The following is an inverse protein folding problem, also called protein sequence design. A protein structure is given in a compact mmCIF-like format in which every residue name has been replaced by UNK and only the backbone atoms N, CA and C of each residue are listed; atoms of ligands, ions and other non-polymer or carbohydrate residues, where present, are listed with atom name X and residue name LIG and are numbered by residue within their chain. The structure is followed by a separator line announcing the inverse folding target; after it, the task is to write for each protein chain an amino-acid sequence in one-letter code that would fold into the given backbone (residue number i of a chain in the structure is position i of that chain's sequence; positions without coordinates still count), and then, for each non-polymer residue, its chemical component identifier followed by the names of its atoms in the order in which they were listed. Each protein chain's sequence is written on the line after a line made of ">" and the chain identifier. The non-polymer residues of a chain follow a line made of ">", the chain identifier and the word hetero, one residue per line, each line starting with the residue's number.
data_IF_025348836568
#
_entry.id   IF_025348836568
#
_cell.length_a   1.000
_cell.length_b   1.000
_cell.length_c   1.000
_cell.angle_alpha   90.00
_cell.angle_beta   90.00
_cell.angle_gamma   90.00
#
_symmetry.space_group_name_H-M   'P 1'
#
loop_
_entity.id
_entity.type
_entity.pdbx_description
1 polymer ?
#
# COMPACT_ATOMS: atom_id res chain seq x y z
N UNK A 1 -9.14 -14.63 -25.35
CA UNK A 1 -8.04 -14.56 -25.11
C UNK A 1 -7.87 -12.77 -25.09
N UNK A 2 -7.63 -11.76 -24.02
CA UNK A 2 -7.12 -10.72 -24.23
C UNK A 2 -6.44 -10.28 -22.76
N UNK A 3 -5.33 -10.17 -22.88
CA UNK A 3 -4.08 -9.95 -21.51
C UNK A 3 -4.52 -9.14 -20.70
N UNK A 4 -5.11 -9.68 -19.69
CA UNK A 4 -5.05 -8.92 -18.30
C UNK A 4 -3.38 -9.16 -17.67
N UNK A 5 -2.73 -8.58 -18.22
CA UNK A 5 -0.64 -8.49 -17.59
C UNK A 5 -1.40 -7.80 -15.92
N UNK A 6 -1.04 -8.33 -15.10
CA UNK A 6 -1.13 -8.00 -13.81
C UNK A 6 -0.74 -6.11 -13.78
N UNK A 7 -0.97 -5.01 -13.62
CA UNK A 7 -0.44 -3.58 -13.66
C UNK A 7 1.12 -3.71 -12.63
N UNK A 8 0.89 -4.61 -11.72
CA UNK A 8 1.75 -4.68 -10.30
C UNK A 8 1.84 -5.65 -10.39
N UNK A 9 2.80 -6.91 -10.87
CA UNK A 9 3.05 -8.04 -10.49
C UNK A 9 3.86 -8.50 -9.53
N UNK A 10 4.10 -7.55 -8.80
CA UNK A 10 5.56 -7.25 -7.52
C UNK A 10 4.44 -6.44 -6.66
N UNK A 11 3.87 -6.16 -5.28
CA UNK A 11 3.14 -5.53 -4.58
C UNK A 11 4.04 -5.56 -3.22
N UNK A 12 3.94 -4.37 -2.54
CA UNK A 12 4.32 -4.60 -1.20
C UNK A 12 3.49 -5.85 -0.41
N UNK A 13 4.36 -6.86 0.51
CA UNK A 13 4.14 -7.90 1.51
C UNK A 13 4.54 -7.36 2.93
N UNK A 14 3.80 -8.53 3.86
CA UNK A 14 3.95 -8.36 5.36
C UNK A 14 5.14 -9.25 5.22
N UNK A 15 6.25 -8.85 5.87
CA UNK A 15 7.53 -9.69 6.06
C UNK A 15 7.59 -10.16 7.44
N UNK A 16 8.55 -11.17 7.08
CA UNK A 16 8.62 -11.73 8.70
C UNK A 16 9.39 -10.98 9.58
N UNK A 17 9.59 -10.78 10.61
CA UNK A 17 9.69 -10.13 11.20
C UNK A 17 11.28 -10.40 12.34
N UNK A 18 12.32 -9.72 10.92
CA UNK A 18 13.58 -10.03 11.51
C UNK A 18 13.89 -8.59 11.24
N UNK A 19 15.30 -8.46 11.47
CA UNK A 19 15.85 -6.99 11.72
C UNK A 19 16.18 -6.56 10.91
N UNK A 20 15.29 -5.22 10.61
CA UNK A 20 15.88 -4.61 9.41
C UNK A 20 14.30 -4.49 8.42
N UNK A 21 13.40 -5.70 9.07
CA UNK A 21 12.05 -5.68 8.06
C UNK A 21 11.32 -4.43 7.94
N UNK A 22 10.79 -3.92 6.66
CA UNK A 22 10.42 -2.59 6.63
C UNK A 22 9.05 -2.21 7.30
N UNK A 23 7.46 -3.67 6.75
CA UNK A 23 6.07 -3.63 6.78
C UNK A 23 6.53 -5.31 7.61
N UNK A 24 5.94 -5.34 8.96
CA UNK A 24 6.22 -6.40 9.54
C UNK A 24 4.82 -6.82 10.14
N UNK A 25 4.23 -5.73 9.39
CA UNK A 25 2.59 -5.73 10.21
C UNK A 25 1.39 -5.67 8.94
N UNK A 26 0.20 -5.52 9.51
CA UNK A 26 -0.74 -5.16 8.46
C UNK A 26 -0.82 -3.25 8.41
N UNK A 27 -0.89 -2.90 7.47
CA UNK A 27 -1.17 -1.19 7.45
C UNK A 27 -2.36 -0.58 8.47
N UNK A 28 -3.53 -1.57 8.48
CA UNK A 28 -4.39 -1.01 9.20
C UNK A 28 -4.52 -1.28 10.87
N UNK A 29 -3.55 -2.39 10.73
CA UNK A 29 -3.19 -2.55 12.57
C UNK A 29 -2.06 -1.53 13.19
N UNK A 30 -1.10 -0.99 11.88
CA UNK A 30 -0.18 -0.24 12.66
C UNK A 30 -0.95 1.04 12.74
N UNK A 31 -1.72 1.51 11.68
CA UNK A 31 -2.78 2.62 12.19
C UNK A 31 -3.46 2.67 13.53
N UNK A 32 -4.52 1.38 13.18
CA UNK A 32 -5.33 1.69 14.86
C UNK A 32 -4.25 1.34 16.27
N UNK A 33 -3.22 0.87 15.82
CA UNK A 33 -2.36 0.96 17.05
C UNK A 33 -1.56 1.95 17.34
N UNK A 34 -1.47 3.20 16.39
CA UNK A 34 -0.75 4.52 16.86
C UNK A 34 0.90 4.08 16.48
N UNK A 35 0.78 3.02 15.34
CA UNK A 35 2.14 3.42 15.59
C UNK A 35 2.86 3.61 13.93
N UNK A 36 2.48 4.75 13.89
CA UNK A 36 2.20 5.40 12.66
C UNK A 36 3.31 6.96 13.22
N UNK A 37 4.02 7.74 12.44
CA UNK A 37 4.13 8.86 12.65
C UNK A 37 3.05 10.22 13.24
N UNK A 38 3.03 10.48 13.77
CA UNK A 38 1.81 11.34 14.79
C UNK A 38 1.86 12.97 13.77
N UNK A 39 1.96 13.34 12.58
CA UNK A 39 2.42 14.54 11.71
C UNK A 39 1.25 15.04 11.13
N UNK A 40 0.68 16.21 10.86
CA UNK A 40 -0.66 16.42 9.52
C UNK A 40 0.30 15.99 8.10
N UNK A 41 -0.96 14.96 7.75
CA UNK A 41 -0.93 14.32 6.52
C UNK A 41 -2.47 14.79 5.71
N UNK A 42 -2.03 15.37 4.14
CA UNK A 42 -2.58 16.23 3.31
C UNK A 42 -3.17 14.59 2.08
N UNK A 43 -4.17 14.51 1.53
CA UNK A 43 -4.27 13.45 0.98
C UNK A 43 -5.28 14.26 -0.28
N UNK A 44 -5.42 13.38 -1.65
CA UNK A 44 -6.43 14.22 -2.08
C UNK A 44 -6.42 12.71 -3.28
N UNK A 45 -6.93 13.10 -4.45
CA UNK A 45 -7.52 12.42 -5.80
C UNK A 45 -7.94 12.84 -6.65
N UNK A 46 -7.63 13.16 -8.59
CA UNK A 46 -8.23 13.63 -9.11
C UNK A 46 -9.64 13.03 -9.48
N UNK A 47 -10.09 13.67 -10.41
CA UNK A 47 -11.50 13.43 -11.13
C UNK A 47 -11.51 12.34 -12.09
N UNK A 48 -10.45 11.95 -12.33
CA UNK A 48 -10.48 10.72 -13.02
C UNK A 48 -9.26 9.72 -12.85
N UNK A 49 -8.81 9.05 -11.93
CA UNK A 49 -7.96 8.44 -11.63
C UNK A 49 -8.47 6.84 -12.83
N UNK A 50 -9.15 6.42 -12.58
CA UNK A 50 -9.87 5.42 -13.24
C UNK A 50 -9.60 5.27 -14.86
N UNK A 51 -9.05 6.45 -15.37
CA UNK A 51 -8.12 5.99 -16.73
C UNK A 51 -7.15 5.08 -16.84
N UNK A 52 -6.42 5.53 -15.26
CA UNK A 52 -5.18 4.31 -15.33
C UNK A 52 -5.85 2.73 -15.02
N UNK A 53 -5.17 2.45 -15.58
CA UNK A 53 -5.55 0.13 -15.17
C UNK A 53 -5.32 0.32 -14.16
N UNK A 54 -6.52 -0.02 -13.51
CA UNK A 54 -6.21 -0.17 -11.72
C UNK A 54 -5.67 -1.75 -11.83
N UNK A 55 -4.94 -2.27 -10.90
CA UNK A 55 -4.64 -3.68 -10.45
C UNK A 55 -5.04 -3.94 -9.42
#
# INVERSE_FOLDING_TARGET
>A
IFGADPLVPFKPVIEVNLPGAFLNQHPEEILKNGNSIDVPWMTGLTSHEGAIKTA
#
